data_IF_439684584163
#
_entry.id   IF_439684584163
#
_cell.length_a   1.000
_cell.length_b   1.000
_cell.length_c   1.000
_cell.angle_alpha   90.00
_cell.angle_beta   90.00
_cell.angle_gamma   90.00
#
_symmetry.space_group_name_H-M   'P 1'
#
loop_
_entity.id
_entity.type
_entity.pdbx_description
1 polymer ?
#
# COMPACT_ATOMS: atom_id res chain seq x y z
N UNK A 1 -0.98 33.97 -22.26
CA UNK A 1 -1.07 32.50 -21.83
C UNK A 1 -1.26 31.48 -22.42
N UNK A 2 -0.81 30.57 -22.46
CA UNK A 2 -1.16 28.94 -23.10
C UNK A 2 -1.96 28.42 -21.62
N UNK A 3 -2.97 28.03 -21.59
CA UNK A 3 -3.99 27.25 -21.23
C UNK A 3 -3.49 25.84 -21.34
N UNK A 4 -3.57 25.25 -20.17
CA UNK A 4 -3.17 23.76 -20.39
C UNK A 4 -3.73 23.03 -19.55
N UNK A 5 -4.60 22.16 -20.38
CA UNK A 5 -5.61 21.14 -19.62
C UNK A 5 -5.01 19.80 -18.67
N UNK A 6 -5.49 19.80 -18.02
CA UNK A 6 -4.50 19.08 -16.81
C UNK A 6 -6.08 17.83 -15.54
N UNK A 7 -5.77 16.83 -15.70
CA UNK A 7 -6.61 16.04 -15.21
C UNK A 7 -6.24 15.86 -13.26
N UNK A 8 -7.53 15.94 -13.02
CA UNK A 8 -6.78 15.64 -11.45
C UNK A 8 -7.87 15.10 -10.35
N UNK A 9 -6.86 14.08 -10.11
CA UNK A 9 -6.91 12.98 -9.21
C UNK A 9 -7.98 13.30 -8.37
N UNK A 10 -9.90 12.46 -7.62
CA UNK A 10 -10.35 12.81 -7.68
C UNK A 10 -9.99 12.49 -5.62
N UNK A 11 -8.86 11.73 -5.57
CA UNK A 11 -8.88 11.30 -4.26
C UNK A 11 -7.51 12.19 -3.22
N UNK A 12 -6.50 12.56 -4.28
CA UNK A 12 -5.34 13.59 -4.11
C UNK A 12 -4.77 14.74 -4.11
N UNK A 13 -6.10 15.33 -5.21
CA UNK A 13 -5.91 16.21 -5.83
C UNK A 13 -4.77 16.83 -7.10
N UNK A 14 -3.57 15.48 -7.19
CA UNK A 14 -3.11 15.17 -8.01
C UNK A 14 -3.53 15.85 -9.25
N UNK A 15 -2.42 16.64 -10.35
CA UNK A 15 -2.59 17.31 -11.70
C UNK A 15 -1.91 15.90 -12.46
N UNK A 16 -2.35 15.58 -13.15
CA UNK A 16 -1.88 14.85 -14.70
C UNK A 16 -1.79 15.91 -15.83
N UNK A 17 -0.67 15.82 -16.85
CA UNK A 17 -1.45 16.00 -17.89
C UNK A 17 -1.81 14.96 -18.89
N UNK A 18 -1.61 14.28 -18.35
CA UNK A 18 -2.78 12.54 -19.47
C UNK A 18 -3.27 12.21 -18.70
N UNK A 19 -4.80 12.09 -19.16
CA UNK A 19 -6.21 11.45 -18.94
C UNK A 19 -5.69 10.18 -18.26
N UNK A 20 -5.08 9.33 -19.03
CA UNK A 20 -4.62 8.13 -19.20
C UNK A 20 -4.28 7.84 -17.52
N UNK A 21 -2.90 8.57 -17.30
CA UNK A 21 -1.91 8.74 -16.12
C UNK A 21 -2.79 9.36 -15.08
N UNK A 22 -3.85 9.57 -14.96
CA UNK A 22 -4.89 10.09 -14.02
C UNK A 22 -6.06 8.71 -13.85
N UNK A 23 -6.30 8.25 -14.57
CA UNK A 23 -7.01 6.94 -14.91
C UNK A 23 -6.11 6.17 -14.02
N UNK A 24 -5.39 5.46 -14.11
CA UNK A 24 -4.95 4.37 -13.61
C UNK A 24 -3.40 5.07 -12.53
N UNK A 25 -3.90 6.25 -12.12
CA UNK A 25 -3.60 6.38 -10.54
C UNK A 25 -4.02 6.48 -9.58
N UNK A 26 -5.63 6.85 -9.79
CA UNK A 26 -6.83 6.64 -9.12
C UNK A 26 -7.00 5.64 -8.25
N UNK A 27 -6.71 4.32 -8.80
CA UNK A 27 -6.86 3.12 -8.26
C UNK A 27 -6.76 2.45 -7.18
N UNK A 28 -5.21 3.32 -7.33
CA UNK A 28 -4.00 2.73 -6.52
C UNK A 28 -3.51 3.55 -5.92
N UNK A 29 -4.06 4.98 -5.77
CA UNK A 29 -3.82 6.40 -4.89
C UNK A 29 -3.97 6.31 -3.58
N UNK A 30 -3.22 6.50 -2.51
CA UNK A 30 -2.69 6.16 -1.33
C UNK A 30 -4.19 7.03 -0.36
N UNK A 31 -4.78 8.26 -0.97
CA UNK A 31 -5.68 8.86 -0.62
C UNK A 31 -7.26 8.47 -0.74
N UNK A 32 -7.46 7.11 -1.77
CA UNK A 32 -8.54 6.58 -1.95
C UNK A 32 -8.81 5.95 -1.00
N UNK A 33 -9.62 6.36 -0.28
CA UNK A 33 -10.54 5.45 1.46
C UNK A 33 -10.84 3.93 0.94
N UNK A 34 -11.26 3.34 -0.72
CA UNK A 34 -11.56 2.11 -0.72
C UNK A 34 -10.35 1.19 -0.56
N UNK A 35 -9.17 1.37 -1.25
CA UNK A 35 -7.11 1.12 -1.42
C UNK A 35 -6.83 0.71 -0.06
N UNK A 36 -7.21 2.11 0.49
CA UNK A 36 -6.05 2.69 1.54
C UNK A 36 -5.97 1.78 2.51
N UNK A 37 -4.85 0.77 3.34
CA UNK A 37 -4.54 0.17 4.11
C UNK A 37 -5.42 0.97 5.10
N UNK A 38 -5.81 -0.15 6.12
CA UNK A 38 -6.90 0.29 7.91
C UNK A 38 -5.57 0.20 8.91
N UNK A 39 -4.85 -0.46 8.61
CA UNK A 39 -3.57 -0.30 9.60
C UNK A 39 -3.32 0.98 9.97
N UNK A 40 -3.32 1.94 8.64
CA UNK A 40 -2.93 3.43 9.12
C UNK A 40 -3.56 4.52 9.41
N UNK A 41 -4.69 4.23 9.98
CA UNK A 41 -5.59 5.01 10.98
C UNK A 41 -5.99 3.89 12.06
N UNK A 42 -5.17 2.61 12.27
CA UNK A 42 -5.45 1.80 13.58
C UNK A 42 -4.86 2.05 14.04
N UNK A 43 -5.14 1.66 15.62
CA UNK A 43 -4.26 2.19 17.19
C UNK A 43 -3.08 1.27 17.55
N UNK A 44 -3.19 0.02 16.69
CA UNK A 44 -2.08 -1.00 16.94
C UNK A 44 -1.39 -0.86 15.50
N UNK A 45 -1.05 -0.33 15.13
CA UNK A 45 -0.11 -0.13 13.79
C UNK A 45 1.20 0.71 14.31
N UNK A 46 2.06 -0.14 14.17
CA UNK A 46 3.39 0.56 14.04
C UNK A 46 4.22 0.41 13.27
N UNK A 47 5.28 1.06 12.32
CA UNK A 47 6.33 0.89 11.47
C UNK A 47 7.34 0.32 12.20
N UNK A 48 8.28 -0.58 11.54
CA UNK A 48 9.32 -1.17 12.14
C UNK A 48 10.53 0.10 11.44
N UNK A 49 11.30 -0.11 12.35
CA UNK A 49 12.71 0.58 12.37
C UNK A 49 13.58 -0.29 11.49
N UNK A 50 13.58 -1.14 11.31
CA UNK A 50 14.98 -2.39 10.82
C UNK A 50 14.46 -2.43 9.79
N UNK A 51 15.08 -2.36 8.75
CA UNK A 51 15.09 -3.08 7.10
C UNK A 51 14.65 -4.36 7.14
N UNK A 52 14.03 -4.72 6.27
CA UNK A 52 13.88 -6.17 5.80
C UNK A 52 14.04 -6.34 4.25
N UNK A 53 14.40 -7.39 3.70
CA UNK A 53 14.99 -7.69 2.70
C UNK A 53 14.08 -9.45 2.03
N UNK A 54 13.76 -8.98 0.53
CA UNK A 54 12.94 -10.09 -0.09
C UNK A 54 13.39 -10.77 -1.50
N UNK A 55 13.58 -11.57 -1.77
CA UNK A 55 13.82 -12.43 -2.90
C UNK A 55 12.77 -11.84 -3.77
N UNK A 56 13.24 -11.14 -5.03
CA UNK A 56 11.87 -11.41 -6.04
C UNK A 56 12.62 -12.33 -6.99
N UNK A 57 12.29 -13.38 -7.68
CA UNK A 57 11.88 -14.23 -8.79
C UNK A 57 11.09 -13.92 -9.50
N UNK A 58 11.92 -13.24 -11.01
CA UNK A 58 10.93 -13.14 -11.70
C UNK A 58 11.34 -14.09 -13.29
N UNK A 59 10.28 -14.12 -13.99
CA UNK A 59 10.21 -14.96 -15.33
C UNK A 59 10.75 -13.48 -16.65
N UNK A 60 11.83 -13.88 -17.05
CA UNK A 60 12.00 -12.84 -18.08
C UNK A 60 12.38 -13.45 -19.55
N UNK A 61 12.47 -12.64 -20.37
CA UNK A 61 12.75 -12.83 -22.02
C UNK A 61 14.45 -13.20 -22.08
N UNK A 62 15.07 -13.08 -21.04
CA UNK A 62 16.54 -13.60 -20.38
C UNK A 62 16.47 -15.05 -19.78
N UNK A 63 15.22 -15.52 -18.96
CA UNK A 63 15.68 -16.58 -19.05
C UNK A 63 15.02 -16.00 -16.88
N UNK A 64 15.29 -16.38 -15.91
CA UNK A 64 14.93 -15.95 -14.62
C UNK A 64 15.91 -15.31 -14.15
N UNK A 65 15.28 -14.58 -13.55
CA UNK A 65 16.05 -13.41 -12.52
C UNK A 65 15.84 -13.52 -11.46
N UNK A 66 16.69 -12.88 -10.52
CA UNK A 66 16.75 -12.63 -9.27
C UNK A 66 17.32 -11.10 -8.71
N UNK A 67 16.11 -10.87 -8.11
CA UNK A 67 17.05 -9.27 -7.56
C UNK A 67 16.24 -9.20 -5.65
N UNK A 68 16.80 -8.25 -4.99
CA UNK A 68 16.95 -8.30 -3.87
C UNK A 68 15.99 -6.83 -3.51
N UNK A 69 15.00 -6.78 -2.94
CA UNK A 69 14.29 -5.20 -2.36
C UNK A 69 14.24 -5.46 -0.91
N UNK A 70 15.02 -4.11 -0.41
CA UNK A 70 14.78 -3.84 0.80
C UNK A 70 13.39 -2.27 1.16
N UNK A 71 12.73 -3.19 2.06
CA UNK A 71 11.96 -2.12 2.81
C UNK A 71 11.91 -2.24 4.23
N UNK A 72 10.91 -1.17 4.56
CA UNK A 72 10.20 -0.78 5.99
C UNK A 72 9.55 -1.79 6.52
N UNK A 73 9.23 -3.25 6.84
CA UNK A 73 7.99 -3.70 7.65
C UNK A 73 7.02 -3.10 8.42
N UNK A 74 5.92 -2.89 7.88
CA UNK A 74 4.62 -2.65 9.20
C UNK A 74 4.63 -3.56 10.35
N UNK A 75 3.88 -3.63 10.93
CA UNK A 75 4.06 -4.53 12.49
C UNK A 75 2.71 -4.22 13.11
N UNK A 76 1.69 -4.65 13.16
CA UNK A 76 0.28 -5.01 14.12
C UNK A 76 1.17 -5.23 15.63
N UNK A 77 0.59 -4.92 16.83
CA UNK A 77 0.71 -4.70 18.01
C UNK A 77 -0.37 -5.30 19.02
N UNK A 78 -1.24 -5.72 18.47
CA UNK A 78 -2.34 -6.42 18.85
C UNK A 78 -2.45 -7.69 19.85
N UNK A 79 -2.67 -7.96 20.36
CA UNK A 79 -1.93 -9.15 21.51
C UNK A 79 -2.56 -10.16 20.83
N UNK A 80 -3.59 -10.72 20.76
CA UNK A 80 -3.98 -11.61 19.75
C UNK A 80 -3.57 -12.12 17.95
N UNK A 81 -2.82 -10.89 17.30
CA UNK A 81 -2.67 -10.97 16.25
C UNK A 81 -0.96 -10.54 16.06
N UNK A 82 0.18 -11.56 15.90
CA UNK A 82 0.96 -11.51 15.20
C UNK A 82 1.40 -11.95 13.78
N UNK A 83 2.06 -10.37 13.46
CA UNK A 83 1.82 -10.48 11.55
C UNK A 83 2.95 -9.62 11.35
N UNK A 84 3.33 -9.96 10.06
CA UNK A 84 4.48 -9.41 9.19
C UNK A 84 3.84 -8.47 8.06
N UNK A 85 3.68 -7.74 7.91
CA UNK A 85 2.40 -6.33 7.33
C UNK A 85 3.36 -5.98 6.09
N UNK A 86 2.82 -5.95 5.06
CA UNK A 86 3.38 -5.02 4.16
C UNK A 86 2.64 -4.47 3.58
N UNK A 87 2.49 -2.94 2.75
CA UNK A 87 1.82 -2.14 1.99
C UNK A 87 1.16 -2.91 0.84
N UNK A 88 -0.17 -3.17 0.58
CA UNK A 88 -0.52 -3.78 -0.28
C UNK A 88 -0.65 -2.78 -1.74
N UNK A 89 -0.25 -1.47 -1.87
CA UNK A 89 -0.57 -0.29 -2.63
C UNK A 89 1.03 0.09 -3.09
N UNK A 90 1.12 0.32 -4.02
CA UNK A 90 2.47 0.51 -4.87
C UNK A 90 3.27 -1.10 -4.83
N UNK A 91 2.95 -2.28 -5.07
CA UNK A 91 4.06 -3.19 -4.53
C UNK A 91 3.77 -3.55 -5.92
N UNK A 92 5.08 -4.31 -7.18
CA UNK A 92 4.19 -5.16 -7.88
C UNK A 92 3.57 -6.13 -8.24
N UNK A 93 3.81 -6.92 -8.66
CA UNK A 93 2.90 -8.16 -8.37
C UNK A 93 3.79 -9.36 -7.85
N UNK A 94 5.06 -9.48 -8.59
CA UNK A 94 6.07 -10.06 -8.02
C UNK A 94 6.79 -10.07 -6.87
N UNK A 95 6.82 -8.65 -6.42
CA UNK A 95 6.82 -8.43 -4.73
C UNK A 95 6.08 -9.09 -4.21
N UNK A 96 4.52 -8.68 -4.40
CA UNK A 96 3.13 -9.42 -3.30
C UNK A 96 3.27 -10.65 -3.44
N UNK A 97 3.77 -11.52 -4.42
CA UNK A 97 3.90 -13.01 -4.57
C UNK A 97 5.22 -13.17 -3.46
N UNK A 98 6.36 -12.81 -3.91
CA UNK A 98 7.22 -13.15 -2.70
C UNK A 98 7.32 -12.65 -1.40
N UNK A 99 6.76 -11.93 -1.15
CA UNK A 99 6.38 -11.16 -0.03
C UNK A 99 5.36 -12.59 0.70
N UNK A 100 4.15 -12.80 0.17
CA UNK A 100 3.34 -14.08 0.16
C UNK A 100 3.89 -14.96 0.84
N UNK A 101 4.84 -15.74 -0.07
CA UNK A 101 5.33 -16.66 -0.30
C UNK A 101 6.69 -16.70 1.14
N UNK A 102 6.90 -15.57 1.59
CA UNK A 102 7.62 -15.65 2.94
C UNK A 102 7.14 -15.01 4.33
N UNK A 103 5.28 -15.84 4.02
CA UNK A 103 4.85 -15.50 4.93
C UNK A 103 4.08 -14.11 5.83
N UNK A 104 4.77 -13.01 5.19
CA UNK A 104 3.79 -11.67 5.17
C UNK A 104 2.49 -11.28 4.32
N UNK A 105 1.81 -10.67 6.03
CA UNK A 105 0.63 -10.58 5.33
C UNK A 105 0.06 -9.28 4.57
N UNK A 106 -0.40 -9.17 3.61
CA UNK A 106 -1.32 -7.27 2.91
C UNK A 106 -1.75 -7.08 3.97
N UNK A 107 -1.38 -5.56 4.24
CA UNK A 107 -2.28 -4.70 5.02
C UNK A 107 -3.63 -4.77 4.89
N UNK A 108 -4.99 -4.79 5.25
CA UNK A 108 -6.43 -5.02 4.97
C UNK A 108 -6.43 -3.49 4.68
N UNK A 109 -7.24 -4.04 3.63
CA UNK A 109 -8.78 -2.92 3.47
C UNK A 109 -9.53 -2.96 3.81
N UNK A 110 -10.60 -1.57 3.38
CA UNK A 110 -12.04 -1.59 4.17
C UNK A 110 -13.06 -2.37 3.31
N UNK A 111 -12.25 -3.10 2.42
CA UNK A 111 -13.37 -4.34 1.76
C UNK A 111 -13.35 -5.50 1.98
N UNK A 112 -11.48 -6.08 2.73
CA UNK A 112 -11.21 -6.99 3.31
C UNK A 112 -11.62 -7.21 4.92
N UNK A 113 -11.80 -5.79 5.16
CA UNK A 113 -11.91 -5.95 7.15
C UNK A 113 -10.68 -6.80 7.69
N UNK A 114 -10.90 -5.71 9.15
CA UNK A 114 -9.95 -6.52 9.93
C UNK A 114 -10.58 -6.61 11.00
N UNK A 115 -10.71 -7.87 11.93
CA UNK A 115 -11.40 -8.40 12.88
C UNK A 115 -11.03 -7.75 14.29
N UNK A 116 -9.76 -7.13 14.28
CA UNK A 116 -9.08 -6.11 14.71
C UNK A 116 -8.63 -4.76 14.95
N UNK A 117 -9.75 -4.14 13.95
CA UNK A 117 -8.80 -2.91 13.78
C UNK A 117 -10.13 -1.76 14.68
N UNK A 118 -9.06 -0.64 15.34
CA UNK A 118 -9.74 -0.04 15.74
C UNK A 118 -9.30 1.55 15.47
N UNK A 119 -9.66 2.60 15.54
CA UNK A 119 -9.09 3.85 14.84
C UNK A 119 -8.85 4.30 16.03
N UNK A 120 -7.91 4.72 16.09
CA UNK A 120 -7.02 6.09 16.75
C UNK A 120 -8.30 7.37 17.42
N UNK A 121 -8.38 6.82 18.89
CA UNK A 121 -9.17 8.00 19.73
C UNK A 121 -9.48 9.10 18.88
N UNK A 122 -7.96 10.10 18.74
CA UNK A 122 -7.70 11.02 17.89
C UNK A 122 -7.29 11.26 16.82
N UNK A 123 -8.65 10.24 15.87
CA UNK A 123 -8.17 10.58 14.09
C UNK A 123 -9.38 11.68 14.03
N UNK A 124 -8.41 12.72 13.52
CA UNK A 124 -9.28 13.98 12.66
C UNK A 124 -9.86 12.86 11.61
N UNK A 125 -11.37 13.27 11.63
CA UNK A 125 -12.22 13.10 10.58
C UNK A 125 -12.01 14.28 9.75
N UNK A 126 -11.68 13.95 8.81
CA UNK A 126 -11.13 14.88 7.69
C UNK A 126 -12.78 14.66 6.46
N UNK A 127 -13.70 15.61 7.14
CA UNK A 127 -14.75 15.80 6.76
C UNK A 127 -14.37 15.89 4.90
N UNK A 128 -15.47 15.30 4.04
CA UNK A 128 -14.84 15.13 2.62
C UNK A 128 -15.55 16.97 2.21
#
# INVERSE_FOLDING_TARGET
>A
MKQVTAYRCQHCGKLFMRDYNCRKHEPQCTKNPLVRPLCYDCKFYQNADDREEVKIWVDSYFGEQCYTKQFYPNKCTHPDKDCRLFANIHVSEDTYIALTEEEWEAMPTPKEKCPYFEQHKYGKIREI
#
